data_IF_959409818327
#
_entry.id   IF_959409818327
#
_cell.length_a   1.000
_cell.length_b   1.000
_cell.length_c   1.000
_cell.angle_alpha   90.00
_cell.angle_beta   90.00
_cell.angle_gamma   90.00
#
_symmetry.space_group_name_H-M   'P 1'
#
loop_
_entity.id
_entity.type
_entity.pdbx_description
1 polymer ?
#
# COMPACT_ATOMS: atom_id res chain seq x y z
N UNK A 1 -12.96 -12.60 -23.91
CA UNK A 1 -12.09 -13.04 -25.07
C UNK A 1 -11.30 -14.09 -24.09
N UNK A 2 -11.18 -15.71 -24.59
CA UNK A 2 -10.26 -16.50 -23.43
C UNK A 2 -8.80 -16.32 -23.62
N UNK A 3 -8.02 -15.46 -22.31
CA UNK A 3 -7.27 -15.71 -22.19
C UNK A 3 -6.46 -16.95 -22.68
N UNK A 4 -5.33 -17.20 -23.99
CA UNK A 4 -4.65 -18.42 -23.76
C UNK A 4 -3.45 -18.40 -22.23
N UNK A 5 -3.39 -19.54 -22.12
CA UNK A 5 -2.24 -19.53 -21.03
C UNK A 5 -1.02 -19.64 -21.58
N UNK A 6 -0.30 -18.88 -21.37
CA UNK A 6 1.03 -18.36 -21.70
C UNK A 6 2.22 -19.96 -21.25
N UNK A 7 1.62 -20.40 -20.40
CA UNK A 7 2.93 -21.24 -20.03
C UNK A 7 1.61 -22.41 -19.70
N UNK A 8 2.48 -23.70 -19.85
CA UNK A 8 1.40 -25.07 -19.42
C UNK A 8 1.32 -25.41 -18.02
N UNK A 9 -0.42 -26.09 -17.94
CA UNK A 9 -0.75 -25.97 -16.58
C UNK A 9 0.35 -27.34 -15.89
N UNK A 10 0.27 -26.80 -14.35
CA UNK A 10 1.22 -27.40 -13.35
C UNK A 10 0.46 -28.89 -13.43
N UNK A 11 0.40 -29.79 -13.29
CA UNK A 11 -0.29 -30.94 -12.86
C UNK A 11 0.60 -31.13 -11.47
N UNK A 12 -0.50 -30.80 -10.31
CA UNK A 12 -0.20 -31.71 -8.99
C UNK A 12 -0.39 -33.07 -8.79
N UNK A 13 -0.02 -33.86 -7.93
CA UNK A 13 -0.77 -34.93 -7.44
C UNK A 13 -1.16 -34.86 -5.91
N UNK A 14 -1.18 -33.53 -5.42
CA UNK A 14 -1.56 -33.55 -4.17
C UNK A 14 -3.02 -33.68 -3.44
N UNK A 15 -2.90 -34.44 -2.75
CA UNK A 15 -4.18 -35.14 -2.35
C UNK A 15 -4.80 -34.42 -1.17
N UNK A 16 -5.55 -33.24 -1.74
CA UNK A 16 -6.62 -32.01 -1.05
C UNK A 16 -7.25 -32.28 0.23
N UNK A 17 -7.36 -34.42 0.24
CA UNK A 17 -8.61 -34.84 1.52
C UNK A 17 -7.95 -35.45 2.21
N UNK A 18 -6.77 -35.39 2.46
CA UNK A 18 -5.42 -35.96 3.42
C UNK A 18 -5.58 -34.96 4.60
N UNK A 19 -5.89 -35.88 5.88
CA UNK A 19 -5.38 -35.34 7.48
C UNK A 19 -4.31 -34.45 6.79
N UNK A 20 -2.87 -34.29 6.29
CA UNK A 20 -2.38 -33.81 6.65
C UNK A 20 -2.43 -32.24 5.87
N UNK A 21 -2.87 -32.70 4.68
CA UNK A 21 -3.31 -31.02 3.81
C UNK A 21 -4.32 -30.32 4.62
N UNK A 22 -5.12 -31.05 5.08
CA UNK A 22 -6.32 -29.74 5.76
C UNK A 22 -5.61 -29.22 7.29
N UNK A 23 -4.92 -30.38 7.56
CA UNK A 23 -4.60 -29.57 9.08
C UNK A 23 -2.80 -28.69 8.25
N UNK A 24 -2.11 -28.44 7.27
CA UNK A 24 -1.44 -27.52 6.80
C UNK A 24 -2.47 -26.54 6.32
N UNK A 25 -3.57 -26.84 5.43
CA UNK A 25 -4.24 -25.35 4.97
C UNK A 25 -4.86 -24.57 6.19
N UNK A 26 -5.24 -25.09 7.16
CA UNK A 26 -6.03 -24.47 8.61
C UNK A 26 -4.63 -23.71 8.97
N UNK A 27 -3.44 -24.15 9.55
CA UNK A 27 -2.34 -23.78 9.71
C UNK A 27 -1.66 -22.05 8.53
N UNK A 28 -1.68 -22.15 7.63
CA UNK A 28 -2.05 -21.29 6.47
C UNK A 28 -2.98 -20.42 6.85
N UNK A 29 -4.28 -20.50 6.79
CA UNK A 29 -5.12 -19.85 6.77
C UNK A 29 -5.06 -19.06 8.01
N UNK A 30 -4.95 -19.39 9.09
CA UNK A 30 -4.61 -18.69 10.37
C UNK A 30 -3.28 -17.52 10.24
N UNK A 31 -2.21 -17.77 9.28
CA UNK A 31 -1.62 -17.19 9.13
C UNK A 31 -1.68 -15.88 8.33
N UNK A 32 -2.68 -15.98 7.54
CA UNK A 32 -3.27 -15.22 6.50
C UNK A 32 -4.00 -14.45 7.16
N UNK A 33 -4.55 -14.86 8.04
CA UNK A 33 -5.91 -14.07 9.33
C UNK A 33 -5.04 -12.71 9.56
N UNK A 34 -4.19 -13.05 10.37
CA UNK A 34 -3.26 -12.53 10.93
C UNK A 34 -2.29 -11.58 10.28
N UNK A 35 -1.70 -11.64 8.96
CA UNK A 35 -1.68 -10.94 8.32
C UNK A 35 -2.06 -9.41 7.13
N UNK A 36 -3.27 -10.01 7.37
CA UNK A 36 -4.94 -9.40 7.34
C UNK A 36 -5.28 -8.23 7.83
N UNK A 37 -4.81 -8.79 9.53
CA UNK A 37 -5.15 -7.71 10.44
C UNK A 37 -4.12 -6.97 10.65
N UNK A 38 -3.18 -7.51 10.23
CA UNK A 38 -1.77 -6.11 10.01
C UNK A 38 -2.00 -5.28 9.00
N UNK A 39 -2.55 -5.69 7.36
CA UNK A 39 -2.89 -4.75 6.43
C UNK A 39 -4.17 -4.03 6.85
N UNK A 40 -5.31 -4.57 7.42
CA UNK A 40 -5.90 -3.31 8.70
C UNK A 40 -5.47 -2.56 9.22
N UNK A 41 -4.69 -2.87 10.12
CA UNK A 41 -3.98 -1.86 10.97
C UNK A 41 -3.18 -0.86 10.15
N UNK A 42 -2.28 -1.22 8.88
CA UNK A 42 -1.80 -0.18 8.02
C UNK A 42 -2.42 0.87 7.50
N UNK A 43 -4.08 0.03 7.46
CA UNK A 43 -4.39 0.84 6.53
C UNK A 43 -5.02 2.00 7.13
N UNK A 44 -5.39 1.61 8.34
CA UNK A 44 -6.40 2.62 9.25
C UNK A 44 -4.98 3.12 9.93
N UNK A 45 -3.90 3.78 9.61
CA UNK A 45 -2.79 4.27 9.72
C UNK A 45 -3.05 4.65 11.65
N UNK A 46 -3.19 6.20 11.86
CA UNK A 46 -3.28 6.96 12.91
C UNK A 46 -4.51 6.63 13.45
N UNK A 47 -5.48 6.22 12.64
CA UNK A 47 -6.86 5.50 13.44
C UNK A 47 -8.32 7.00 13.01
N UNK A 48 -8.91 6.47 13.28
CA UNK A 48 -10.02 7.32 12.74
C UNK A 48 -10.42 8.64 13.14
N UNK A 49 -9.70 8.70 14.33
CA UNK A 49 -10.22 10.46 14.84
C UNK A 49 -9.29 10.88 13.99
N UNK A 50 -7.84 10.72 14.02
CA UNK A 50 -7.25 11.71 12.74
C UNK A 50 -7.44 11.67 11.67
N UNK A 51 -8.28 10.57 10.48
CA UNK A 51 -8.73 10.49 9.93
C UNK A 51 -10.59 11.81 9.86
N UNK A 52 -11.14 11.70 10.80
CA UNK A 52 -11.88 12.94 11.18
C UNK A 52 -11.66 14.05 10.60
N UNK A 53 -10.03 14.29 11.44
CA UNK A 53 -9.46 15.45 11.98
C UNK A 53 -9.12 16.12 10.35
N UNK A 54 -8.54 14.95 9.28
CA UNK A 54 -8.35 15.47 7.94
C UNK A 54 -9.30 16.02 7.22
N UNK A 55 -10.72 15.26 7.12
CA UNK A 55 -11.75 15.67 6.43
C UNK A 55 -12.36 16.97 6.95
N UNK A 56 -12.43 17.01 8.58
CA UNK A 56 -12.47 18.77 8.77
C UNK A 56 -11.67 19.41 7.50
N UNK A 57 -10.66 19.41 7.57
CA UNK A 57 -9.43 20.53 6.97
C UNK A 57 -9.50 20.24 5.23
N UNK A 58 -10.37 19.34 5.44
CA UNK A 58 -10.75 19.42 3.80
C UNK A 58 -9.35 18.36 2.90
N UNK A 59 -8.94 17.94 3.34
CA UNK A 59 -7.63 16.98 3.53
C UNK A 59 -8.51 15.58 2.80
N UNK A 60 -7.60 14.99 2.01
CA UNK A 60 -7.87 13.23 1.80
C UNK A 60 -6.76 12.64 2.48
N UNK A 61 -7.50 11.53 3.05
CA UNK A 61 -6.45 10.48 3.34
C UNK A 61 -5.55 9.78 1.66
N UNK A 62 -4.46 9.03 2.63
CA UNK A 62 -3.22 8.97 1.76
C UNK A 62 -3.40 8.09 0.68
N UNK A 63 -3.97 7.26 0.91
CA UNK A 63 -4.83 6.18 -0.39
C UNK A 63 -5.48 6.58 -1.13
N UNK A 64 -6.61 7.62 -0.60
CA UNK A 64 -7.39 8.51 -1.53
C UNK A 64 -6.59 9.19 -2.33
N UNK A 65 -5.94 10.18 -2.09
CA UNK A 65 -4.80 10.86 -2.90
C UNK A 65 -3.86 9.63 -3.91
N UNK A 66 -3.48 8.82 -3.96
CA UNK A 66 -2.88 7.84 -4.20
C UNK A 66 -3.78 7.19 -5.65
N UNK A 67 -5.01 6.87 -5.45
CA UNK A 67 -6.32 6.42 -5.75
C UNK A 67 -6.51 7.23 -7.04
N UNK A 68 -6.61 8.55 -6.44
CA UNK A 68 -6.93 10.26 -7.42
C UNK A 68 -5.96 10.41 -8.51
N UNK A 69 -4.79 10.04 -7.99
CA UNK A 69 -3.66 10.27 -9.37
C UNK A 69 -2.96 9.21 -10.19
N UNK A 70 -3.09 7.91 -10.00
CA UNK A 70 -3.03 6.89 -10.90
C UNK A 70 -3.87 6.99 -12.30
N UNK A 71 -3.82 6.46 -13.03
CA UNK A 71 -4.48 6.10 -14.00
C UNK A 71 -5.90 5.02 -13.63
N UNK A 72 -6.74 5.65 -14.70
CA UNK A 72 -8.24 4.83 -13.85
C UNK A 72 -7.89 3.32 -14.45
N UNK A 73 -8.56 2.48 -13.68
CA UNK A 73 -8.17 1.23 -13.65
C UNK A 73 -7.05 0.52 -13.92
N UNK A 74 -5.93 1.54 -13.51
CA UNK A 74 -4.15 0.99 -13.12
C UNK A 74 -4.29 0.37 -11.73
N UNK A 75 -3.55 -0.98 -11.70
CA UNK A 75 -3.34 -1.47 -10.66
C UNK A 75 -2.40 -0.36 -9.75
N UNK A 76 -1.84 -0.74 -8.63
CA UNK A 76 -1.03 0.06 -7.63
C UNK A 76 -0.38 -0.98 -6.85
N UNK A 77 0.64 -1.49 -6.95
CA UNK A 77 1.57 -2.21 -6.07
C UNK A 77 1.99 -1.80 -5.21
N UNK A 78 1.44 -1.43 -3.70
CA UNK A 78 2.21 -1.07 -2.89
C UNK A 78 2.88 -2.16 -2.63
N UNK A 79 4.14 -1.57 -1.67
CA UNK A 79 5.69 -2.13 -1.16
C UNK A 79 5.53 -2.25 0.16
N UNK A 80 6.19 -2.82 0.99
CA UNK A 80 5.92 -3.19 2.25
C UNK A 80 5.39 -2.53 3.07
N UNK A 81 4.14 -2.60 3.11
CA UNK A 81 2.77 -2.69 3.83
C UNK A 81 2.92 -2.91 5.48
N UNK A 82 4.04 -3.45 5.87
CA UNK A 82 4.12 -3.98 7.16
C UNK A 82 5.38 -3.45 7.47
N UNK A 83 5.92 -2.15 6.86
CA UNK A 83 7.23 -1.88 7.83
C UNK A 83 6.79 -1.28 8.68
N UNK A 84 7.67 -1.36 9.73
CA UNK A 84 7.82 -0.18 11.12
C UNK A 84 6.87 -1.76 12.14
N UNK A 85 6.53 -2.94 11.56
CA UNK A 85 6.05 -4.24 12.23
C UNK A 85 7.42 -4.04 13.50
N UNK A 86 6.42 -4.88 14.89
CA UNK A 86 7.61 -4.91 15.45
C UNK A 86 8.06 -3.76 16.43
N UNK A 87 7.62 -2.88 15.96
CA UNK A 87 8.33 -1.09 16.51
C UNK A 87 7.38 -1.01 17.73
N UNK A 88 7.82 0.02 18.39
CA UNK A 88 7.41 0.66 19.69
C UNK A 88 7.09 2.16 19.76
N UNK A 89 7.76 2.31 18.16
CA UNK A 89 7.95 3.82 17.85
C UNK A 89 6.61 4.38 16.81
N UNK A 90 6.41 3.20 15.72
CA UNK A 90 5.36 3.68 14.91
C UNK A 90 4.22 2.75 14.32
N UNK A 91 3.00 2.84 14.05
CA UNK A 91 2.35 1.68 13.51
C UNK A 91 2.61 1.37 12.15
N UNK A 92 2.11 -0.09 12.00
CA UNK A 92 2.29 -0.77 11.07
C UNK A 92 2.18 0.19 10.10
N UNK A 93 3.36 0.10 8.38
CA UNK A 93 3.24 1.02 7.58
C UNK A 93 3.99 2.04 7.83
N UNK A 94 4.26 2.48 9.01
CA UNK A 94 5.69 3.51 9.53
C UNK A 94 5.27 4.67 8.88
N UNK A 95 3.72 5.10 8.72
CA UNK A 95 3.37 6.50 8.51
C UNK A 95 3.82 6.73 6.81
N UNK A 96 3.94 5.74 5.85
CA UNK A 96 4.15 5.95 4.76
C UNK A 96 3.10 4.95 3.73
N UNK A 97 2.67 5.21 2.65
CA UNK A 97 2.56 4.70 1.30
C UNK A 97 3.34 4.53 0.28
N UNK A 98 4.14 3.20 -0.04
CA UNK A 98 4.79 3.26 -1.23
C UNK A 98 4.09 2.27 -1.82
N UNK A 99 4.33 2.37 -3.58
CA UNK A 99 4.24 1.32 -4.02
C UNK A 99 4.46 1.87 -5.79
N UNK A 100 4.69 1.11 -6.63
CA UNK A 100 4.07 1.43 -8.17
C UNK A 100 2.52 1.35 -8.76
N UNK A 101 2.95 2.27 -9.52
CA UNK A 101 1.54 2.73 -10.23
C UNK A 101 1.73 3.14 -11.67
N UNK A 102 0.67 3.22 -12.49
CA UNK A 102 0.51 3.86 -13.55
C UNK A 102 0.46 5.70 -13.45
N UNK A 103 1.24 6.30 -14.37
CA UNK A 103 0.23 7.97 -13.89
C UNK A 103 0.41 8.11 -15.56
N UNK A 104 -0.01 8.86 -16.55
CA UNK A 104 -0.51 8.95 -17.73
C UNK A 104 0.41 8.21 -18.49
N UNK A 105 0.15 7.23 -18.29
CA UNK A 105 0.63 5.48 -18.51
C UNK A 105 1.85 5.24 -18.48
N UNK A 106 2.71 5.46 -17.70
CA UNK A 106 3.95 5.55 -17.18
C UNK A 106 4.10 5.13 -15.65
N UNK A 107 5.14 3.77 -15.92
CA UNK A 107 4.92 3.12 -14.39
C UNK A 107 6.20 4.24 -13.71
N UNK A 108 5.22 4.54 -12.59
CA UNK A 108 6.20 5.49 -10.94
C UNK A 108 5.86 5.04 -10.01
N UNK A 109 6.98 5.44 -9.40
CA UNK A 109 7.14 4.84 -8.22
C UNK A 109 6.79 6.51 -7.24
N UNK A 110 5.78 5.82 -6.44
CA UNK A 110 4.59 6.57 -5.62
C UNK A 110 5.02 6.64 -4.25
N UNK A 111 5.94 7.36 -3.45
CA UNK A 111 6.04 7.60 -2.13
C UNK A 111 5.40 8.83 -1.28
N UNK A 112 4.16 8.51 -0.78
CA UNK A 112 3.29 9.31 0.15
C UNK A 112 3.15 9.15 1.46
N UNK A 113 3.26 10.49 2.14
CA UNK A 113 3.61 10.13 3.70
C UNK A 113 2.05 10.28 4.22
N UNK A 114 1.65 9.48 5.30
CA UNK A 114 0.59 9.17 6.07
C UNK A 114 0.05 10.68 6.78
N UNK A 115 -0.15 11.86 6.90
CA UNK A 115 -0.71 12.65 7.98
C UNK A 115 -1.48 12.15 9.33
N UNK A 116 -1.98 10.55 9.19
CA UNK A 116 -2.44 10.55 10.13
C UNK A 116 -2.07 9.95 10.85
N UNK A 117 -0.21 9.24 10.51
CA UNK A 117 0.63 9.25 11.72
C UNK A 117 2.07 10.06 11.89
N UNK A 118 2.12 10.63 13.13
CA UNK A 118 2.90 11.66 13.38
C UNK A 118 2.68 13.17 12.60
N UNK A 119 1.76 13.63 11.71
CA UNK A 119 1.38 14.87 10.89
C UNK A 119 2.07 14.29 9.81
N UNK A 120 2.42 13.61 8.94
CA UNK A 120 3.60 12.94 7.95
C UNK A 120 4.99 13.61 8.00
N UNK A 121 5.42 13.44 9.18
CA UNK A 121 6.91 13.68 9.05
C UNK A 121 7.61 12.92 8.56
N UNK A 122 8.70 12.42 8.27
CA UNK A 122 9.35 12.11 7.62
C UNK A 122 10.20 11.19 8.59
N UNK A 123 10.22 10.44 8.48
CA UNK A 123 10.79 8.87 9.86
C UNK A 123 12.28 7.95 9.53
N UNK A 124 12.61 7.35 9.87
CA UNK A 124 13.82 6.25 8.78
C UNK A 124 13.32 5.41 8.01
N UNK A 125 12.38 4.95 8.36
CA UNK A 125 11.45 3.94 7.33
C UNK A 125 11.51 4.98 5.76
N UNK A 126 10.65 6.21 6.35
CA UNK A 126 10.68 6.62 4.82
C UNK A 126 11.88 7.02 4.17
N UNK A 127 13.20 7.72 5.30
CA UNK A 127 14.57 7.87 4.41
C UNK A 127 15.34 6.46 3.83
N UNK A 128 15.29 5.41 4.44
CA UNK A 128 15.78 4.20 4.28
C UNK A 128 15.08 3.62 2.59
N UNK A 129 13.95 4.06 2.76
CA UNK A 129 12.94 3.51 0.97
C UNK A 129 13.34 4.93 0.51
N UNK A 130 13.80 6.24 0.54
CA UNK A 130 13.98 7.10 0.07
C UNK A 130 15.65 7.08 -0.63
N UNK A 131 16.60 6.64 0.32
CA UNK A 131 17.72 6.18 -0.29
C UNK A 131 17.96 5.14 -1.34
N UNK A 132 17.48 4.06 -1.38
CA UNK A 132 17.39 2.83 -2.11
C UNK A 132 17.00 3.24 -3.22
N UNK A 133 15.90 4.08 -3.55
CA UNK A 133 15.15 4.11 -4.98
C UNK A 133 16.27 5.33 -6.06
N UNK A 134 16.66 6.12 -5.38
CA UNK A 134 17.15 7.65 -5.47
C UNK A 134 18.34 6.91 -7.89
N UNK A 135 18.23 5.68 -7.96
CA UNK A 135 18.96 5.62 -8.87
C UNK A 135 18.12 5.29 -10.02
N UNK A 136 16.94 4.49 -10.28
CA UNK A 136 15.85 4.51 -11.43
C UNK A 136 14.65 5.05 -11.78
N UNK A 137 13.77 5.96 -11.36
CA UNK A 137 12.48 5.76 -11.11
C UNK A 137 12.18 7.38 -11.00
N UNK A 138 10.90 8.23 -11.71
CA UNK A 138 10.44 9.18 -10.86
C UNK A 138 9.95 9.54 -9.79
N UNK A 139 10.72 9.75 -8.90
CA UNK A 139 9.75 9.85 -7.48
C UNK A 139 8.27 11.28 -7.45
N UNK A 140 7.24 10.69 -7.64
CA UNK A 140 6.59 11.53 -7.30
C UNK A 140 5.98 11.50 -5.97
N UNK A 141 6.52 12.81 -5.44
CA UNK A 141 6.36 13.04 -3.90
C UNK A 141 4.50 13.77 -3.69
N UNK A 142 4.17 13.08 -2.93
CA UNK A 142 2.68 13.52 -3.36
C UNK A 142 2.43 13.65 -1.56
N UNK A 143 2.64 15.22 -1.13
CA UNK A 143 2.86 15.48 0.15
C UNK A 143 1.85 16.81 0.16
N UNK A 144 1.16 16.64 1.13
CA UNK A 144 0.12 18.01 1.17
C UNK A 144 -1.04 18.10 0.28
N UNK A 145 -0.88 17.23 -0.89
CA UNK A 145 -2.40 17.66 -2.09
C UNK A 145 -3.27 17.60 -0.95
N UNK A 146 -4.46 18.83 -1.19
CA UNK A 146 -5.68 18.83 -0.97
C UNK A 146 -6.68 18.53 -1.94
N UNK A 147 -7.94 18.00 -1.32
CA UNK A 147 -8.86 17.77 -2.07
C UNK A 147 -8.95 18.69 -3.87
N UNK A 148 -8.91 20.21 -3.10
CA UNK A 148 -8.84 20.86 -4.48
C UNK A 148 -8.29 20.80 -5.59
N UNK A 149 -6.94 20.78 -5.20
CA UNK A 149 -5.67 20.49 -5.75
C UNK A 149 -5.93 19.57 -7.31
N UNK A 150 -6.40 18.49 -6.77
CA UNK A 150 -6.64 17.05 -7.17
C UNK A 150 -7.70 17.76 -8.36
N UNK A 151 -8.98 17.80 -7.85
CA UNK A 151 -10.13 18.19 -8.84
C UNK A 151 -9.67 19.79 -10.39
N UNK A 152 -8.94 20.46 -9.52
CA UNK A 152 -8.27 21.48 -10.57
C UNK A 152 -7.22 21.43 -11.81
N UNK A 153 -7.02 19.75 -11.94
CA UNK A 153 -6.05 18.94 -12.59
C UNK A 153 -4.49 19.84 -12.58
N UNK A 154 -3.87 18.54 -12.00
CA UNK A 154 -2.11 18.93 -12.52
C UNK A 154 -1.94 19.02 -13.86
N UNK A 155 -1.97 20.05 -14.37
CA UNK A 155 -1.19 20.54 -15.26
C UNK A 155 0.17 20.69 -15.32
#
# INVERSE_FOLDING_TARGET
>A
MKTENIAPVFKTNLDTKSDQYQKNKKMMLEKLDFLNELLDFAELGGGMHHHERLAKRGKMPVRERILNVIDCDSPFLEIQPYAAYGTNTFNVGGGCVSGIGIISGVECVILANDPTVKAGAMNVFVSIFSEKESHAVYMLKLNNISRLDVMEGIY
#
